data_IF_030270849576
#
_entry.id   IF_030270849576
#
_cell.length_a   1.000
_cell.length_b   1.000
_cell.length_c   1.000
_cell.angle_alpha   90.00
_cell.angle_beta   90.00
_cell.angle_gamma   90.00
#
_symmetry.space_group_name_H-M   'P 1'
#
loop_
_entity.id
_entity.type
_entity.pdbx_description
1 polymer ?
#
# COMPACT_ATOMS: atom_id res chain seq x y z
N UNK A 1 7.11 0.80 -5.26
CA UNK A 1 8.35 0.36 -4.22
C UNK A 1 9.16 -0.41 -5.26
N UNK A 2 10.29 -0.18 -5.84
CA UNK A 2 10.88 -0.84 -7.14
C UNK A 2 11.54 -1.77 -6.68
N UNK A 3 11.92 -1.98 -5.62
CA UNK A 3 13.74 -2.65 -5.26
C UNK A 3 13.88 -3.20 -3.85
N UNK A 4 12.48 -2.86 -2.45
CA UNK A 4 12.91 -3.48 -1.31
C UNK A 4 11.29 -4.28 -0.73
N UNK A 5 11.85 -5.22 -1.33
CA UNK A 5 10.86 -6.76 -0.58
C UNK A 5 10.27 -6.41 0.64
N UNK A 6 11.37 -5.95 1.82
CA UNK A 6 11.28 -5.51 2.93
C UNK A 6 9.98 -4.80 3.37
N UNK A 7 10.49 -3.78 2.81
CA UNK A 7 8.85 -2.56 2.72
C UNK A 7 7.60 -3.16 2.16
N UNK A 8 7.50 -4.01 1.15
CA UNK A 8 6.65 -4.58 0.35
C UNK A 8 6.21 -5.46 1.19
N UNK A 9 6.61 -6.13 2.29
CA UNK A 9 6.32 -7.05 3.37
C UNK A 9 5.67 -7.07 4.58
N UNK A 10 6.74 -5.14 4.90
CA UNK A 10 5.95 -4.84 6.14
C UNK A 10 4.83 -4.58 6.24
N UNK A 11 4.37 -3.41 5.11
CA UNK A 11 3.08 -2.96 4.36
C UNK A 11 1.96 -3.87 4.33
N UNK A 12 2.34 -4.81 3.68
CA UNK A 12 1.55 -5.70 3.32
C UNK A 12 1.06 -6.94 4.89
N UNK A 13 2.13 -6.86 5.53
CA UNK A 13 2.22 -7.33 7.03
C UNK A 13 1.23 -6.38 8.03
N UNK A 14 1.59 -5.34 7.68
CA UNK A 14 0.59 -4.03 8.61
C UNK A 14 0.64 -2.53 7.85
N UNK A 15 -0.54 -2.42 6.94
CA UNK A 15 -0.73 -2.04 6.40
C UNK A 15 -0.77 -0.48 6.90
N UNK A 16 -1.44 -0.72 8.56
CA UNK A 16 -1.44 0.73 8.96
C UNK A 16 -0.74 1.47 9.64
N UNK A 17 0.86 1.05 9.60
CA UNK A 17 1.96 1.80 10.01
C UNK A 17 2.27 2.72 9.19
N UNK A 18 2.18 2.96 7.46
CA UNK A 18 2.26 3.97 7.00
C UNK A 18 0.96 5.30 6.99
N UNK A 19 -0.34 4.98 7.74
CA UNK A 19 -1.11 5.99 8.08
C UNK A 19 -0.34 6.38 9.68
N UNK A 20 0.01 5.76 10.39
CA UNK A 20 0.74 6.45 11.24
C UNK A 20 2.43 7.62 10.96
N UNK A 21 3.25 6.67 10.00
CA UNK A 21 4.24 7.56 9.41
C UNK A 21 3.89 9.12 8.77
N UNK A 22 2.69 9.20 8.19
CA UNK A 22 2.16 10.14 7.85
C UNK A 22 1.30 11.18 8.30
N UNK A 23 1.04 10.59 9.57
CA UNK A 23 0.49 11.25 10.99
C UNK A 23 -0.91 11.22 11.12
N UNK A 24 -1.65 9.83 9.95
CA UNK A 24 -3.13 9.92 9.75
C UNK A 24 -3.37 8.95 11.10
N UNK A 25 -4.83 8.81 11.47
CA UNK A 25 -5.14 7.52 12.42
C UNK A 25 -5.19 6.38 11.52
N UNK A 26 -4.71 5.41 12.90
CA UNK A 26 -4.28 3.78 12.42
C UNK A 26 -6.01 3.42 11.43
N UNK A 27 -7.35 3.90 12.27
CA UNK A 27 -8.31 3.31 11.78
C UNK A 27 -8.94 3.64 10.58
N UNK A 28 -7.81 4.63 9.75
CA UNK A 28 -8.24 5.02 8.20
C UNK A 28 -7.70 4.02 7.45
N UNK A 29 -6.85 3.26 7.78
CA UNK A 29 -6.39 1.91 7.54
C UNK A 29 -7.38 0.79 6.91
N UNK A 30 -8.45 0.58 7.56
CA UNK A 30 -9.67 0.00 7.77
C UNK A 30 -10.40 0.63 6.39
N UNK A 31 -9.95 1.98 5.86
CA UNK A 31 -10.78 2.43 4.89
C UNK A 31 -10.39 2.00 3.61
N UNK A 32 -9.02 1.16 3.53
CA UNK A 32 -7.73 0.99 2.46
C UNK A 32 -7.34 -0.26 2.89
N UNK A 33 -7.40 -1.25 1.42
CA UNK A 33 -6.65 -2.37 1.33
C UNK A 33 -5.15 -2.21 0.37
N UNK A 34 -4.27 -2.76 1.05
CA UNK A 34 -2.84 -2.55 0.27
C UNK A 34 -2.96 -3.53 -0.95
N UNK A 35 -2.59 -2.77 -2.08
CA UNK A 35 -2.35 -4.16 -3.10
C UNK A 35 -1.53 -3.57 -4.50
N UNK A 36 -1.20 -4.85 -5.27
CA UNK A 36 -0.19 -4.27 -6.16
C UNK A 36 -1.27 -4.68 -7.10
N UNK A 37 -1.14 -2.77 -8.34
CA UNK A 37 -1.90 -2.79 -9.61
C UNK A 37 -1.01 -2.86 -10.64
N UNK A 38 -1.38 -3.56 -11.52
CA UNK A 38 -0.60 -3.75 -13.05
C UNK A 38 -1.17 -2.92 -14.01
N UNK A 39 -1.23 -1.59 -14.23
CA UNK A 39 -1.69 -0.59 -14.99
C UNK A 39 -1.20 -0.86 -16.61
N UNK A 40 -2.64 -1.05 -17.36
CA UNK A 40 -2.36 -1.69 -18.73
C UNK A 40 -1.84 -0.48 -19.89
N UNK A 41 -1.36 0.54 -19.09
CA UNK A 41 -0.44 1.15 -20.35
C UNK A 41 1.15 0.88 -20.26
N UNK A 42 1.70 0.32 -20.81
CA UNK A 42 3.45 0.12 -20.89
C UNK A 42 3.45 -0.48 -19.43
N UNK A 43 3.50 -2.20 -19.51
CA UNK A 43 3.48 -3.25 -18.58
C UNK A 43 4.38 -2.77 -16.93
N UNK A 44 3.66 -1.74 -16.08
CA UNK A 44 3.97 -1.01 -15.25
C UNK A 44 2.96 -1.16 -14.04
N UNK A 45 3.65 -1.96 -13.38
CA UNK A 45 3.28 -2.07 -11.88
C UNK A 45 3.31 -1.55 -11.08
N UNK A 46 2.54 -1.04 -10.29
CA UNK A 46 2.70 -0.45 -8.96
C UNK A 46 2.61 -0.72 -7.95
N UNK A 47 3.73 -1.38 -7.18
CA UNK A 47 3.67 -2.05 -6.46
C UNK A 47 3.27 -1.09 -4.74
N UNK A 48 2.60 -1.84 -4.26
CA UNK A 48 1.92 -0.82 -2.78
C UNK A 48 1.43 0.23 -2.86
N UNK A 49 0.15 0.09 -3.26
CA UNK A 49 -0.99 1.18 -3.49
C UNK A 49 -2.00 0.66 -2.42
N UNK A 50 -2.18 2.03 -1.99
CA UNK A 50 -3.50 1.69 -0.86
C UNK A 50 -4.94 2.36 -1.88
N UNK A 51 -5.75 0.77 -1.68
CA UNK A 51 -7.04 0.94 -2.30
C UNK A 51 -8.21 1.18 -1.69
N UNK A 52 -9.27 2.65 -1.68
CA UNK A 52 -10.14 2.18 -0.25
C UNK A 52 -11.24 0.70 -0.53
N UNK A 53 -11.58 0.81 0.03
CA UNK A 53 -12.30 -0.53 0.64
C UNK A 53 -13.60 -0.28 0.30
N UNK A 54 -14.52 0.39 -0.83
CA UNK A 54 -15.76 -0.14 -1.41
C UNK A 54 -16.81 -0.77 0.36
#
# INVERSE_FOLDING_TARGET
>A
MKTDTIFYQLFQSFPSIFFELIQLPISEANNYRFDSVEVKQLSFRLDGVFLPQN
#
